data_IF_265488078199
#
_entry.id   IF_265488078199
#
_cell.length_a   1.000
_cell.length_b   1.000
_cell.length_c   1.000
_cell.angle_alpha   90.00
_cell.angle_beta   90.00
_cell.angle_gamma   90.00
#
_symmetry.space_group_name_H-M   'P 1'
#
loop_
_entity.id
_entity.type
_entity.pdbx_description
1 polymer ?
#
# COMPACT_ATOMS: atom_id res chain seq x y z
N UNK A 1 -39.68 -34.51 44.56
CA UNK A 1 -38.22 -34.57 45.17
C UNK A 1 -37.03 -33.93 43.74
N UNK A 2 -36.48 -33.19 44.13
CA UNK A 2 -35.49 -32.84 43.01
C UNK A 2 -36.10 -32.22 41.24
N UNK A 3 -35.04 -30.85 41.43
CA UNK A 3 -34.71 -29.73 41.85
C UNK A 3 -34.15 -28.44 40.81
N UNK A 4 -34.76 -27.63 41.49
CA UNK A 4 -35.08 -25.95 40.63
C UNK A 4 -33.73 -25.62 40.15
N UNK A 5 -33.94 -25.59 38.91
CA UNK A 5 -32.63 -24.45 38.39
C UNK A 5 -33.43 -23.46 37.42
N UNK A 6 -33.51 -22.43 37.68
CA UNK A 6 -33.53 -21.30 36.81
C UNK A 6 -32.39 -20.38 36.96
N UNK A 7 -32.27 -19.36 35.50
CA UNK A 7 -31.85 -18.25 35.43
C UNK A 7 -30.14 -18.48 34.44
N UNK A 8 -30.19 -17.39 33.74
CA UNK A 8 -31.07 -16.36 33.10
C UNK A 8 -31.08 -16.22 31.67
N UNK A 9 -32.49 -15.84 30.92
CA UNK A 9 -32.18 -15.36 29.57
C UNK A 9 -31.59 -13.92 29.67
N UNK A 10 -30.78 -13.48 28.71
CA UNK A 10 -30.26 -12.70 27.75
C UNK A 10 -29.41 -13.25 26.51
N UNK A 11 -29.78 -11.97 25.52
CA UNK A 11 -29.64 -12.27 24.01
C UNK A 11 -28.54 -11.38 23.42
N UNK A 12 -28.37 -12.01 22.44
CA UNK A 12 -28.12 -11.64 21.17
C UNK A 12 -26.49 -10.66 20.69
N UNK A 13 -25.70 -11.32 19.69
CA UNK A 13 -25.05 -10.26 18.78
C UNK A 13 -24.11 -9.54 19.34
N UNK A 14 -23.09 -9.66 19.47
CA UNK A 14 -21.20 -9.28 19.05
C UNK A 14 -20.06 -9.98 18.98
N UNK A 15 -20.16 -9.61 17.86
CA UNK A 15 -18.39 -10.15 17.13
C UNK A 15 -17.59 -10.99 17.74
N UNK A 16 -16.70 -11.84 16.79
CA UNK A 16 -15.77 -12.49 17.25
C UNK A 16 -14.54 -11.64 17.10
N UNK A 17 -13.91 -11.28 18.11
CA UNK A 17 -13.02 -10.65 18.29
C UNK A 17 -11.85 -11.30 17.32
N UNK A 18 -11.37 -10.94 16.22
CA UNK A 18 -10.82 -11.44 15.37
C UNK A 18 -9.40 -10.75 15.69
N UNK A 19 -8.68 -10.97 17.18
CA UNK A 19 -7.12 -10.65 16.98
C UNK A 19 -7.04 -10.69 15.47
N UNK A 20 -6.75 -9.51 15.04
CA UNK A 20 -5.43 -9.18 13.71
C UNK A 20 -3.88 -9.45 14.24
N UNK A 21 -3.85 -11.21 13.94
CA UNK A 21 -2.39 -11.10 14.20
C UNK A 21 -1.83 -10.37 12.31
N UNK A 22 -1.65 -9.25 12.20
CA UNK A 22 -1.58 -8.63 11.15
C UNK A 22 -0.09 -9.71 11.09
N UNK A 23 0.78 -9.85 10.06
CA UNK A 23 1.90 -10.22 9.96
C UNK A 23 2.91 -9.02 9.88
N UNK A 24 3.99 -8.98 10.72
CA UNK A 24 4.63 -7.66 10.38
C UNK A 24 5.49 -7.74 8.78
N UNK A 25 4.54 -7.58 8.06
CA UNK A 25 4.94 -7.38 6.56
C UNK A 25 6.06 -5.95 7.13
N UNK A 26 7.33 -5.82 6.46
CA UNK A 26 7.78 -4.47 6.87
C UNK A 26 7.05 -3.50 5.46
N UNK A 27 6.91 -2.53 6.14
CA UNK A 27 5.89 -1.40 5.30
C UNK A 27 7.29 -1.34 3.86
N UNK A 28 7.00 -1.98 3.00
CA UNK A 28 8.30 -1.32 1.57
C UNK A 28 7.76 0.07 0.97
N UNK A 29 8.26 1.12 1.17
CA UNK A 29 8.23 2.12 0.69
C UNK A 29 7.86 2.13 -0.90
N UNK A 30 6.93 2.08 -1.19
CA UNK A 30 6.21 1.92 -2.69
C UNK A 30 7.15 2.65 -3.70
N UNK A 31 7.67 4.15 -3.22
CA UNK A 31 8.64 4.29 -3.90
C UNK A 31 9.66 4.19 -4.59
N UNK A 32 10.15 3.55 -3.71
CA UNK A 32 11.69 2.84 -3.16
C UNK A 32 11.23 1.48 -4.09
N UNK A 33 10.23 0.51 -3.97
CA UNK A 33 10.31 -0.78 -4.42
C UNK A 33 10.18 -0.29 -6.05
N UNK A 34 9.22 0.99 -6.41
CA UNK A 34 9.18 0.82 -7.62
C UNK A 34 10.39 1.60 -8.73
N UNK A 35 11.39 2.19 -7.87
CA UNK A 35 13.13 2.37 -8.22
C UNK A 35 14.04 0.69 -8.54
N UNK A 36 13.77 0.22 -7.42
CA UNK A 36 14.70 -1.27 -7.40
C UNK A 36 13.62 -1.96 -8.34
N UNK A 37 12.22 -1.56 -9.05
CA UNK A 37 11.94 -2.78 -10.42
C UNK A 37 12.92 -2.38 -11.58
N UNK A 38 12.73 -0.84 -11.24
CA UNK A 38 13.00 -0.52 -12.50
C UNK A 38 14.51 -0.79 -12.48
N UNK A 39 15.43 -1.02 -11.61
CA UNK A 39 16.72 -0.96 -11.51
C UNK A 39 17.17 -2.67 -11.91
N UNK A 40 16.19 -3.63 -11.82
CA UNK A 40 16.41 -4.96 -11.82
C UNK A 40 16.01 -5.28 -13.76
N UNK A 41 15.32 -4.22 -14.20
CA UNK A 41 14.79 -4.63 -15.80
C UNK A 41 15.88 -3.68 -16.49
N UNK A 42 17.00 -2.34 -16.29
CA UNK A 42 17.92 -1.72 -16.48
C UNK A 42 18.94 -2.14 -16.67
N UNK A 43 18.82 -3.35 -15.23
CA UNK A 43 20.59 -4.61 -14.97
C UNK A 43 20.39 -5.48 -16.13
N UNK A 44 19.26 -5.19 -16.98
CA UNK A 44 19.31 -6.89 -17.93
C UNK A 44 19.26 -8.14 -17.17
N UNK A 45 18.99 -8.38 -15.84
CA UNK A 45 18.83 -9.15 -15.18
C UNK A 45 17.01 -10.02 -15.12
N UNK A 46 16.03 -8.93 -16.25
CA UNK A 46 15.10 -9.52 -16.14
C UNK A 46 14.91 -8.62 -18.17
N UNK A 47 14.66 -8.82 -18.77
CA UNK A 47 14.00 -8.82 -20.04
C UNK A 47 12.46 -8.09 -20.18
N UNK A 48 11.88 -8.92 -19.29
CA UNK A 48 10.38 -7.58 -19.20
C UNK A 48 10.13 -7.70 -17.96
N UNK A 49 8.70 -7.30 -17.39
CA UNK A 49 7.67 -7.31 -16.83
C UNK A 49 7.11 -8.34 -16.54
N UNK A 50 7.30 -9.08 -17.26
CA UNK A 50 6.37 -10.54 -16.79
C UNK A 50 7.39 -11.33 -16.75
N UNK A 51 8.94 -11.29 -16.37
CA UNK A 51 10.05 -11.80 -16.29
C UNK A 51 9.99 -11.73 -14.78
N UNK A 52 10.59 -10.52 -14.12
CA UNK A 52 10.42 -9.62 -13.34
C UNK A 52 9.38 -10.38 -12.39
N UNK A 53 7.70 -10.50 -13.08
CA UNK A 53 6.62 -10.61 -11.89
C UNK A 53 7.04 -11.96 -11.71
N UNK A 54 7.87 -12.63 -12.32
CA UNK A 54 7.91 -15.14 -12.05
C UNK A 54 9.41 -14.37 -11.28
N UNK A 55 10.40 -13.53 -11.20
CA UNK A 55 11.12 -13.46 -10.56
C UNK A 55 10.79 -13.23 -9.00
N UNK A 56 9.88 -12.20 -8.86
CA UNK A 56 9.67 -11.89 -8.09
C UNK A 56 8.63 -12.77 -7.08
N UNK A 57 7.72 -13.25 -7.61
CA UNK A 57 6.76 -14.21 -7.29
C UNK A 57 5.39 -13.76 -7.01
N UNK A 58 5.68 -12.58 -7.92
CA UNK A 58 4.34 -11.52 -7.72
C UNK A 58 3.61 -11.43 -9.19
N UNK A 59 2.27 -11.19 -9.00
CA UNK A 59 1.37 -10.97 -10.37
C UNK A 59 1.81 -10.44 -11.10
N UNK A 60 2.24 -10.11 -12.58
CA UNK A 60 2.56 -9.13 -13.86
C UNK A 60 1.80 -7.73 -13.35
N UNK A 61 0.19 -7.90 -13.30
CA UNK A 61 -0.02 -6.68 -12.51
C UNK A 61 0.33 -6.07 -11.50
N UNK A 62 0.71 -6.36 -10.42
CA UNK A 62 1.22 -5.89 -9.24
C UNK A 62 2.64 -5.01 -9.51
N UNK A 63 3.38 -5.87 -10.13
CA UNK A 63 4.89 -5.31 -10.80
C UNK A 63 4.47 -3.87 -11.76
N UNK A 64 3.11 -3.98 -12.77
CA UNK A 64 2.85 -2.74 -13.45
C UNK A 64 2.73 -2.24 -12.32
N UNK A 65 1.72 -2.10 -11.66
CA UNK A 65 1.28 -1.30 -10.70
C UNK A 65 2.54 -0.52 -10.02
N UNK A 66 3.18 -1.12 -9.36
CA UNK A 66 4.40 -0.66 -8.84
C UNK A 66 5.54 0.28 -9.20
N UNK A 67 5.56 -0.09 -10.75
CA UNK A 67 6.43 0.64 -11.77
C UNK A 67 5.20 2.08 -12.56
N UNK A 68 3.92 1.96 -12.45
CA UNK A 68 3.44 3.17 -12.50
C UNK A 68 3.40 4.51 -11.64
N UNK A 69 3.84 3.89 -10.14
CA UNK A 69 4.49 4.69 -9.25
C UNK A 69 5.34 6.17 -9.85
N UNK A 70 6.41 5.45 -10.68
CA UNK A 70 7.33 6.53 -10.62
C UNK A 70 6.56 7.37 -12.44
N UNK A 71 5.42 7.66 -12.37
CA UNK A 71 4.92 8.62 -12.96
C UNK A 71 4.51 9.65 -12.40
N UNK A 72 4.94 9.43 -11.80
CA UNK A 72 4.60 10.78 -10.32
C UNK A 72 5.55 11.76 -10.55
N UNK A 73 4.86 13.13 -10.30
CA UNK A 73 5.97 14.01 -10.45
C UNK A 73 7.18 13.60 -9.39
N UNK A 74 8.45 14.38 -9.86
CA UNK A 74 9.37 14.00 -9.58
C UNK A 74 9.29 14.74 -8.23
N UNK A 75 9.17 15.98 -7.61
CA UNK A 75 8.70 16.46 -6.30
C UNK A 75 7.87 15.55 -5.42
N UNK A 76 6.73 14.94 -5.92
CA UNK A 76 6.22 13.51 -5.14
C UNK A 76 7.19 12.47 -4.94
N UNK A 77 7.61 12.04 -5.65
CA UNK A 77 8.54 10.75 -5.68
C UNK A 77 9.82 11.35 -4.90
N UNK A 78 10.50 12.05 -4.74
CA UNK A 78 11.51 12.96 -3.65
C UNK A 78 10.80 12.80 -2.03
N UNK A 79 9.49 13.45 -2.12
CA UNK A 79 8.52 13.56 -0.51
C UNK A 79 8.55 12.27 -0.42
N UNK A 80 8.15 11.42 -1.45
CA UNK A 80 8.10 9.81 -0.50
C UNK A 80 9.02 8.82 -0.46
N UNK A 81 10.43 9.12 -1.07
CA UNK A 81 11.75 8.83 -0.78
C UNK A 81 12.28 9.12 0.39
N UNK A 82 12.25 10.26 1.25
CA UNK A 82 12.81 11.08 1.94
C UNK A 82 11.71 11.01 3.25
N UNK A 83 10.57 10.36 3.65
CA UNK A 83 9.44 10.24 4.24
C UNK A 83 10.44 8.94 5.29
N UNK A 84 9.88 9.11 6.66
CA UNK A 84 10.57 8.31 7.71
C UNK A 84 9.37 7.25 7.71
N UNK A 85 10.15 5.62 8.09
CA UNK A 85 9.41 5.00 7.86
C UNK A 85 8.10 4.84 8.38
N UNK A 86 7.78 5.87 10.28
CA UNK A 86 6.54 5.87 10.73
C UNK A 86 5.55 6.82 9.78
N UNK A 87 6.23 7.22 8.56
CA UNK A 87 4.85 7.78 7.65
C UNK A 87 4.76 7.04 6.89
N UNK A 88 5.86 6.82 6.35
CA UNK A 88 5.20 6.01 4.83
C UNK A 88 4.11 5.07 4.57
N UNK A 89 4.03 4.28 5.46
CA UNK A 89 2.68 3.48 6.33
C UNK A 89 1.30 3.61 5.04
N UNK A 90 1.06 5.26 5.48
CA UNK A 90 0.10 6.25 5.62
C UNK A 90 0.28 6.27 3.86
N UNK A 91 0.94 6.01 3.20
CA UNK A 91 0.97 6.44 1.74
C UNK A 91 1.31 4.85 1.16
N UNK A 92 0.45 3.54 0.89
CA UNK A 92 0.16 2.44 0.18
C UNK A 92 0.32 3.25 -1.48
N UNK A 93 0.46 2.08 -1.88
CA UNK A 93 0.50 2.37 -3.86
C UNK A 93 -0.91 2.54 -4.30
N UNK A 94 -2.25 1.92 -3.74
CA UNK A 94 -3.51 1.72 -3.93
C UNK A 94 -3.39 3.80 -3.53
N UNK A 95 -3.39 4.38 -2.51
CA UNK A 95 -3.85 5.63 -2.70
C UNK A 95 -3.13 6.70 -3.63
N UNK A 96 -2.28 6.30 -3.96
CA UNK A 96 -0.93 7.35 -5.10
C UNK A 96 -1.51 6.69 -6.09
N UNK A 97 -2.15 5.42 -6.74
CA UNK A 97 -2.18 5.22 -8.00
C UNK A 97 -3.38 6.11 -8.34
N UNK A 98 -4.34 6.92 -7.88
CA UNK A 98 -5.31 7.90 -8.84
C UNK A 98 -4.32 8.92 -8.43
N UNK A 99 -3.59 9.66 -8.41
CA UNK A 99 -2.53 10.53 -8.07
C UNK A 99 -1.28 10.27 -9.60
N UNK A 100 -1.21 8.89 -9.91
CA UNK A 100 -0.45 8.51 -11.12
C UNK A 100 -0.82 8.74 -12.87
N UNK A 101 -2.52 8.88 -12.51
CA UNK A 101 -3.56 8.99 -13.63
C UNK A 101 -3.75 10.55 -14.11
N UNK A 102 -3.08 11.80 -13.03
CA UNK A 102 -3.42 13.13 -13.54
C UNK A 102 -2.05 13.23 -14.56
N UNK A 103 -2.38 13.90 -15.57
CA UNK A 103 -1.37 14.23 -16.71
C UNK A 103 -0.61 15.45 -15.80
N UNK A 104 -0.93 16.21 -15.30
CA UNK A 104 -0.65 17.46 -14.94
C UNK A 104 0.09 17.27 -13.88
N UNK A 105 1.76 17.75 -13.84
CA UNK A 105 2.72 17.59 -12.44
C UNK A 105 1.91 18.82 -11.75
N UNK A 106 1.84 19.48 -12.20
CA UNK A 106 1.10 20.80 -10.93
C UNK A 106 -0.41 20.23 -9.93
N UNK A 107 -0.97 19.61 -11.02
CA UNK A 107 -2.18 19.42 -10.29
C UNK A 107 -2.41 17.63 -9.49
N UNK A 108 -0.80 16.72 -10.12
CA UNK A 108 -0.80 15.54 -8.92
C UNK A 108 -0.06 16.55 -7.71
N UNK A 109 1.22 17.47 -8.04
CA UNK A 109 1.17 17.86 -6.49
C UNK A 109 0.20 18.56 -5.34
N UNK A 110 -0.26 18.67 -6.22
CA UNK A 110 -1.58 19.40 -5.50
C UNK A 110 -2.53 18.54 -4.70
N UNK A 111 -3.19 17.37 -5.63
CA UNK A 111 -4.04 16.36 -5.56
C UNK A 111 -2.83 15.54 -4.26
N UNK A 112 -1.88 15.32 -4.45
CA UNK A 112 -0.67 14.69 -3.31
C UNK A 112 -0.83 15.47 -2.09
N UNK A 113 -0.70 16.80 -1.78
CA UNK A 113 -0.83 17.77 -0.83
C UNK A 113 -1.73 17.53 -0.08
N UNK A 114 -3.69 17.39 -0.79
CA UNK A 114 -4.65 17.53 -0.27
C UNK A 114 -4.62 15.54 0.35
N UNK A 115 -4.04 14.90 -0.69
CA UNK A 115 -4.23 13.51 -0.03
C UNK A 115 -3.17 13.45 1.39
N UNK A 116 -2.20 13.79 1.75
CA UNK A 116 -1.32 14.23 2.84
C UNK A 116 -1.93 15.15 4.17
N UNK A 117 -2.49 15.83 4.02
CA UNK A 117 -3.39 16.72 4.69
C UNK A 117 -4.58 15.81 5.14
N UNK A 118 -5.62 15.34 4.20
CA UNK A 118 -7.05 14.38 4.88
C UNK A 118 -6.55 12.75 5.47
N UNK A 119 -4.66 12.83 5.58
CA UNK A 119 -4.27 11.54 6.43
C UNK A 119 -3.63 12.10 7.68
N UNK A 120 -2.98 13.00 7.77
CA UNK A 120 -2.52 13.88 9.23
C UNK A 120 -3.34 14.78 10.01
N UNK A 121 -4.83 14.62 9.47
CA UNK A 121 -6.08 15.23 10.14
C UNK A 121 -7.17 14.40 10.35
#
# INVERSE_FOLDING_TARGET
MGEFFVSPIEPADTEPTTVHNEPITPVVNPAKQAFIFKDILEQGNCTTQADLAKHLGMSRARVTQTLNLLKLAPVILDILLNLPDDQIHLFSERRLRPITQITSHKRQTHAFRKLRTDLTG
#
